data_IF_301976749586
#
_entry.id   IF_301976749586
#
_cell.length_a   1.000
_cell.length_b   1.000
_cell.length_c   1.000
_cell.angle_alpha   90.00
_cell.angle_beta   90.00
_cell.angle_gamma   90.00
#
_symmetry.space_group_name_H-M   'P 1'
#
loop_
_entity.id
_entity.type
_entity.pdbx_description
1 polymer ?
#
# COMPACT_ATOMS: atom_id res chain seq x y z
N UNK A 1 -36.69 71.46 21.13
CA UNK A 1 -35.59 70.85 20.47
C UNK A 1 -36.02 69.32 20.53
N UNK A 2 -36.88 68.73 19.43
CA UNK A 2 -37.32 67.80 18.82
C UNK A 2 -36.03 66.87 18.91
N UNK A 3 -35.71 65.35 19.54
CA UNK A 3 -34.77 64.77 18.93
C UNK A 3 -35.51 63.72 18.25
N UNK A 4 -35.28 63.78 16.71
CA UNK A 4 -35.81 62.65 16.11
C UNK A 4 -34.89 61.80 16.13
N UNK A 5 -35.51 60.27 16.47
CA UNK A 5 -35.09 59.39 16.47
C UNK A 5 -34.73 58.86 15.16
N UNK A 6 -34.13 58.47 14.58
CA UNK A 6 -33.69 57.67 13.13
C UNK A 6 -33.42 56.71 13.48
N UNK A 7 -34.28 56.18 13.15
CA UNK A 7 -34.30 54.43 12.85
C UNK A 7 -33.79 54.37 11.56
N UNK A 8 -32.58 53.98 11.80
CA UNK A 8 -31.50 53.49 10.46
C UNK A 8 -32.27 51.64 10.01
N UNK A 9 -33.08 52.52 8.74
CA UNK A 9 -33.20 50.67 8.08
C UNK A 9 -32.29 50.21 8.19
N UNK A 10 -31.79 48.90 9.07
CA UNK A 10 -30.82 47.98 8.41
C UNK A 10 -30.66 47.86 6.66
N UNK A 11 -29.78 47.97 6.00
CA UNK A 11 -29.53 48.24 4.48
C UNK A 11 -28.76 46.39 5.07
N UNK A 12 -29.11 45.08 4.97
CA UNK A 12 -28.70 44.19 4.94
C UNK A 12 -27.43 44.27 3.83
N UNK A 13 -26.33 43.92 4.22
CA UNK A 13 -25.38 43.88 3.43
C UNK A 13 -25.56 42.79 2.63
N UNK A 14 -26.21 42.93 1.40
CA UNK A 14 -26.25 41.13 0.55
C UNK A 14 -25.00 41.14 0.30
N UNK A 15 -24.30 40.15 0.56
CA UNK A 15 -23.49 39.80 0.09
C UNK A 15 -23.31 39.48 -2.08
N UNK A 16 -22.41 40.04 -2.39
CA UNK A 16 -21.99 39.69 -3.66
C UNK A 16 -21.51 38.19 -3.95
N UNK A 17 -22.85 37.81 -4.90
CA UNK A 17 -22.51 36.61 -5.00
C UNK A 17 -20.92 35.43 -4.88
N UNK A 18 -20.18 36.12 -5.59
CA UNK A 18 -18.61 36.02 -5.92
C UNK A 18 -17.94 36.08 -4.43
N UNK A 19 -18.74 37.06 -3.93
CA UNK A 19 -18.35 37.04 -2.21
C UNK A 19 -18.34 36.09 -1.00
N UNK A 20 -20.05 35.61 -1.86
CA UNK A 20 -19.95 34.20 -1.29
C UNK A 20 -19.36 33.30 -1.58
N UNK A 21 -19.51 32.82 -2.71
CA UNK A 21 -18.57 31.91 -3.13
C UNK A 21 -16.94 31.51 -2.42
N UNK A 22 -16.28 32.86 -2.63
CA UNK A 22 -14.93 33.10 -2.01
C UNK A 22 -15.36 33.20 -0.57
N UNK A 23 -16.11 32.84 0.43
CA UNK A 23 -16.08 32.63 1.71
C UNK A 23 -16.38 31.33 1.57
N UNK A 24 -17.40 30.82 0.87
CA UNK A 24 -17.78 29.33 1.40
C UNK A 24 -16.14 28.43 0.76
N UNK A 25 -15.42 29.21 -0.37
CA UNK A 25 -14.01 28.36 -0.25
C UNK A 25 -13.18 28.41 0.96
N UNK A 26 -13.06 29.61 1.28
CA UNK A 26 -12.26 29.88 2.32
C UNK A 26 -12.30 28.63 3.42
N UNK A 27 -14.09 28.60 3.62
CA UNK A 27 -14.07 27.84 4.95
C UNK A 27 -14.26 26.36 4.39
N UNK A 28 -14.66 25.42 3.26
CA UNK A 28 -13.90 24.34 2.65
C UNK A 28 -12.53 24.30 3.10
N UNK A 29 -11.76 25.00 2.52
CA UNK A 29 -10.42 24.91 2.57
C UNK A 29 -9.79 24.79 4.15
N UNK A 30 -10.54 24.92 4.81
CA UNK A 30 -10.02 25.82 6.62
C UNK A 30 -10.35 24.27 7.11
N UNK A 31 -12.06 23.70 6.23
CA UNK A 31 -12.41 22.16 7.19
C UNK A 31 -11.70 21.26 6.83
N UNK A 32 -10.95 21.29 5.65
CA UNK A 32 -10.25 20.62 4.81
C UNK A 32 -9.05 20.16 5.65
N UNK A 33 -8.22 20.97 5.73
CA UNK A 33 -6.77 21.02 6.56
C UNK A 33 -7.13 20.96 8.51
N UNK A 34 -8.19 21.64 8.54
CA UNK A 34 -8.14 20.62 10.33
C UNK A 34 -8.66 19.86 10.31
N UNK A 35 -9.34 18.69 9.40
CA UNK A 35 -9.84 17.58 9.65
C UNK A 35 -8.46 16.40 8.97
N UNK A 36 -7.70 17.29 7.77
CA UNK A 36 -6.23 16.87 7.47
C UNK A 36 -5.29 16.72 8.53
N UNK A 37 -5.31 17.59 9.53
CA UNK A 37 -4.31 17.55 10.75
C UNK A 37 -4.74 16.89 11.77
N UNK A 38 -6.08 16.40 12.11
CA UNK A 38 -6.70 15.44 13.09
C UNK A 38 -7.47 13.83 12.89
N UNK A 39 -6.87 13.68 11.54
CA UNK A 39 -7.35 12.09 10.97
C UNK A 39 -5.84 11.41 11.53
N UNK A 40 -6.34 10.35 12.58
CA UNK A 40 -5.47 9.31 12.51
C UNK A 40 -5.10 8.15 10.93
N UNK A 41 -4.31 8.32 10.39
CA UNK A 41 -3.72 7.48 9.30
C UNK A 41 -3.36 5.66 10.09
N UNK A 42 -4.14 4.99 9.90
CA UNK A 42 -3.81 3.32 9.58
C UNK A 42 -2.08 3.71 9.31
N UNK A 43 -0.91 3.52 10.18
CA UNK A 43 -0.27 3.49 9.90
C UNK A 43 0.61 2.22 9.41
N UNK A 44 -0.19 0.95 9.46
CA UNK A 44 0.00 0.01 9.10
C UNK A 44 0.67 -0.48 7.66
N UNK A 45 0.38 0.04 6.72
CA UNK A 45 1.16 0.37 5.47
C UNK A 45 2.60 0.85 5.11
N UNK A 46 2.98 1.81 6.26
CA UNK A 46 4.02 2.22 6.27
C UNK A 46 5.03 0.92 7.23
N UNK A 47 5.06 0.26 7.80
CA UNK A 47 5.34 -0.86 8.29
C UNK A 47 6.07 -1.75 7.11
N UNK A 48 5.59 -1.64 6.36
CA UNK A 48 6.13 -2.18 5.24
C UNK A 48 6.41 -1.96 3.72
N UNK A 49 5.95 -0.43 3.65
CA UNK A 49 6.06 0.69 2.63
C UNK A 49 7.33 1.34 3.12
N UNK A 50 8.53 2.17 2.44
CA UNK A 50 9.50 2.74 1.80
C UNK A 50 8.77 4.28 1.21
N UNK A 51 8.64 5.26 2.04
CA UNK A 51 8.22 6.39 1.27
C UNK A 51 9.23 7.17 0.71
N UNK A 52 9.04 7.30 -0.93
CA UNK A 52 10.34 7.80 -1.60
C UNK A 52 9.74 9.61 -2.26
N UNK A 53 11.02 10.37 -1.63
CA UNK A 53 10.28 11.79 -2.49
C UNK A 53 10.72 12.09 -3.78
N UNK A 54 9.83 12.42 -4.42
CA UNK A 54 9.78 12.32 -5.88
C UNK A 54 9.82 13.83 -6.93
N UNK A 55 10.63 14.66 -7.54
CA UNK A 55 10.83 15.56 -8.04
C UNK A 55 10.37 15.81 -9.76
N UNK A 56 10.42 14.50 -10.18
CA UNK A 56 9.86 14.61 -11.83
C UNK A 56 9.20 13.53 -11.81
N UNK A 57 8.42 13.99 -13.09
CA UNK A 57 7.30 13.41 -13.59
C UNK A 57 7.30 11.42 -13.84
N UNK A 58 8.58 11.36 -14.39
CA UNK A 58 8.96 10.01 -14.19
C UNK A 58 10.72 9.76 -13.80
N UNK A 59 10.82 8.92 -12.93
CA UNK A 59 11.90 8.67 -11.73
C UNK A 59 12.58 7.24 -12.30
N UNK A 60 13.39 7.86 -12.61
CA UNK A 60 14.36 6.20 -13.01
C UNK A 60 15.04 5.79 -11.25
N UNK A 61 14.88 4.83 -10.81
CA UNK A 61 15.32 4.03 -9.41
C UNK A 61 16.71 3.00 -10.14
N UNK A 62 17.70 3.59 -9.95
CA UNK A 62 18.94 2.71 -10.34
C UNK A 62 19.18 1.81 -8.80
N UNK A 63 18.64 -0.07 -9.31
CA UNK A 63 18.64 -0.50 -7.76
C UNK A 63 20.05 -1.40 -8.40
N UNK A 64 20.75 -1.29 -7.43
CA UNK A 64 22.47 -1.85 -7.19
C UNK A 64 22.12 -3.17 -6.67
N UNK A 65 23.27 -3.76 -7.43
CA UNK A 65 23.09 -5.26 -6.66
C UNK A 65 23.96 -5.04 -5.15
N UNK A 66 23.29 -6.08 -4.44
CA UNK A 66 24.23 -5.96 -3.11
C UNK A 66 25.60 -5.70 -3.33
N UNK A 67 26.26 -5.21 -2.01
CA UNK A 67 27.66 -5.40 -2.63
C UNK A 67 28.51 -6.90 -2.09
N UNK A 68 29.50 -7.05 -2.63
CA UNK A 68 29.95 -8.64 -2.77
C UNK A 68 30.40 -8.85 -1.36
N UNK A 69 30.12 -10.24 -0.77
CA UNK A 69 30.48 -10.11 0.60
C UNK A 69 32.06 -10.45 0.76
N UNK A 70 32.50 -10.30 1.99
CA UNK A 70 33.58 -10.02 2.39
C UNK A 70 34.27 -11.63 2.51
N UNK A 71 35.54 -11.72 1.67
CA UNK A 71 36.24 -12.56 1.15
C UNK A 71 37.51 -12.62 1.92
N UNK A 72 38.02 -14.11 1.85
CA UNK A 72 39.36 -13.99 2.48
C UNK A 72 40.80 -13.68 1.78
N UNK A 73 41.13 -12.68 2.02
CA UNK A 73 42.22 -11.76 1.20
C UNK A 73 43.78 -12.77 1.04
N UNK A 74 43.47 -13.48 0.03
CA UNK A 74 44.92 -14.19 -0.35
C UNK A 74 46.31 -13.80 -1.33
N UNK A 75 46.42 -12.41 -1.37
CA UNK A 75 47.16 -11.91 -1.76
C UNK A 75 46.39 -10.82 -3.22
N UNK A 76 45.80 -11.01 -3.88
CA UNK A 76 45.15 -10.99 -5.17
C UNK A 76 43.92 -10.52 -4.63
N UNK A 77 42.76 -9.08 -5.01
CA UNK A 77 41.57 -8.28 -4.30
C UNK A 77 40.74 -8.72 -5.45
N UNK A 78 39.56 -9.70 -5.54
CA UNK A 78 38.78 -9.85 -6.76
C UNK A 78 37.46 -8.75 -6.92
N UNK A 79 37.57 -7.93 -7.84
CA UNK A 79 36.55 -6.87 -7.80
C UNK A 79 35.16 -7.53 -8.73
N UNK A 80 34.58 -7.84 -7.71
CA UNK A 80 33.08 -7.03 -7.86
C UNK A 80 32.29 -6.16 -8.61
N UNK A 81 31.86 -6.56 -9.49
CA UNK A 81 31.45 -5.74 -10.24
C UNK A 81 30.05 -5.48 -9.90
N UNK A 82 29.51 -4.21 -9.41
CA UNK A 82 28.22 -3.75 -9.04
C UNK A 82 27.36 -3.78 -10.49
N UNK A 83 26.47 -4.46 -10.69
CA UNK A 83 25.52 -4.37 -11.75
C UNK A 83 24.05 -3.28 -11.74
N UNK A 84 23.71 -2.21 -12.61
CA UNK A 84 22.72 -1.49 -12.43
C UNK A 84 21.51 -1.67 -12.94
N UNK A 85 20.11 -1.97 -12.39
CA UNK A 85 18.95 -1.80 -12.80
C UNK A 85 18.46 -0.58 -12.58
N UNK A 86 17.85 -0.36 -13.93
CA UNK A 86 17.12 0.81 -14.11
C UNK A 86 15.47 0.59 -14.12
N UNK A 87 14.64 1.12 -12.94
CA UNK A 87 13.41 0.70 -12.56
C UNK A 87 12.87 2.14 -13.16
N UNK A 88 11.88 2.50 -14.02
CA UNK A 88 10.88 3.39 -14.42
C UNK A 88 9.78 3.50 -13.46
N UNK A 89 9.41 4.87 -12.61
CA UNK A 89 8.14 4.65 -12.16
C UNK A 89 7.54 6.05 -12.83
N UNK A 90 6.50 6.10 -12.81
CA UNK A 90 5.34 6.81 -13.54
C UNK A 90 4.77 7.79 -12.23
N UNK A 91 5.02 9.12 -11.89
CA UNK A 91 3.61 9.26 -11.26
C UNK A 91 2.14 9.91 -12.03
N UNK A 92 1.26 9.44 -11.48
CA UNK A 92 -0.14 9.52 -11.80
C UNK A 92 -1.01 10.83 -10.59
N UNK A 93 -1.44 11.08 -11.25
CA UNK A 93 -2.60 12.18 -10.69
C UNK A 93 -3.71 11.89 -10.12
N UNK A 94 -3.99 11.55 -8.85
CA UNK A 94 -5.45 11.19 -8.28
C UNK A 94 -6.06 12.58 -7.73
N UNK A 95 -7.21 12.55 -8.14
CA UNK A 95 -8.33 13.95 -7.90
C UNK A 95 -9.84 13.06 -6.70
N UNK A 96 -9.87 13.96 -6.30
CA UNK A 96 -11.33 13.50 -5.23
C UNK A 96 -11.84 15.41 -6.04
N UNK A 97 -12.96 15.48 -6.29
CA UNK A 97 -13.62 16.49 -6.34
C UNK A 97 -15.54 16.51 -5.46
N UNK A 98 -15.68 18.02 -5.43
CA UNK A 98 -17.18 18.07 -5.21
C UNK A 98 -17.51 19.58 -5.95
N UNK A 99 -18.64 19.49 -6.48
CA UNK A 99 -19.21 20.56 -7.31
C UNK A 99 -20.60 21.07 -6.69
N UNK A 100 -21.34 22.36 -6.40
CA UNK A 100 -22.54 22.86 -6.09
C UNK A 100 -22.86 24.13 -7.63
N UNK A 101 -24.15 23.87 -7.35
CA UNK A 101 -24.22 25.08 -8.64
C UNK A 101 -24.18 26.28 -7.90
N UNK A 102 -24.12 27.15 -8.87
CA UNK A 102 -24.38 28.97 -8.39
C UNK A 102 -25.29 29.31 -7.64
N UNK A 103 -26.62 28.74 -7.92
CA UNK A 103 -28.20 29.07 -7.50
C UNK A 103 -27.88 28.14 -6.09
N UNK A 104 -27.63 27.19 -5.89
CA UNK A 104 -27.19 26.37 -4.25
C UNK A 104 -26.76 27.65 -3.43
N UNK A 105 -25.49 27.78 -4.03
CA UNK A 105 -25.02 28.92 -3.12
C UNK A 105 -25.46 30.23 -3.11
N UNK A 106 -26.48 30.72 -3.83
CA UNK A 106 -26.82 32.11 -3.62
C UNK A 106 -28.07 31.72 -2.85
N UNK A 107 -28.69 30.88 -2.90
CA UNK A 107 -29.48 30.68 -1.97
C UNK A 107 -29.40 29.85 -0.79
N UNK A 108 -28.26 29.83 -0.46
CA UNK A 108 -27.86 29.27 0.78
C UNK A 108 -28.02 27.91 1.45
N UNK A 109 -28.39 27.23 0.31
CA UNK A 109 -27.79 25.60 0.87
C UNK A 109 -26.70 24.95 0.67
N UNK A 110 -25.66 25.58 0.92
CA UNK A 110 -24.47 24.52 1.12
C UNK A 110 -23.98 24.02 2.60
N UNK A 111 -24.83 23.90 3.46
CA UNK A 111 -25.05 22.80 4.35
C UNK A 111 -24.22 21.49 4.35
N UNK A 112 -25.11 21.01 3.73
CA UNK A 112 -23.92 19.59 3.12
C UNK A 112 -22.53 20.01 2.68
N UNK A 113 -22.73 20.77 1.54
CA UNK A 113 -21.49 21.03 1.38
C UNK A 113 -19.75 21.21 2.35
N UNK A 114 -20.65 21.77 3.29
CA UNK A 114 -19.92 21.83 4.74
C UNK A 114 -18.72 20.83 5.26
N UNK A 115 -19.56 19.65 5.46
CA UNK A 115 -19.62 18.20 5.68
C UNK A 115 -18.30 17.31 4.38
N UNK A 116 -18.51 18.03 3.41
CA UNK A 116 -17.71 16.90 2.15
C UNK A 116 -16.10 17.34 2.44
N UNK A 117 -15.18 18.30 2.67
CA UNK A 117 -14.34 18.31 2.69
C UNK A 117 -13.40 17.93 3.96
N UNK A 118 -14.16 17.35 5.04
CA UNK A 118 -13.59 16.33 6.35
C UNK A 118 -13.55 14.73 5.29
N UNK A 119 -14.23 14.58 4.51
CA UNK A 119 -14.58 13.01 3.94
C UNK A 119 -13.45 13.12 2.85
N UNK A 120 -13.09 14.24 2.01
CA UNK A 120 -12.80 14.62 1.18
C UNK A 120 -10.91 14.04 1.72
N UNK A 121 -10.35 14.88 3.00
CA UNK A 121 -9.09 14.85 3.60
C UNK A 121 -8.67 13.31 4.18
N UNK A 122 -10.02 13.38 4.67
CA UNK A 122 -9.92 11.25 4.79
C UNK A 122 -9.48 10.37 3.81
N UNK A 123 -10.48 10.60 2.64
CA UNK A 123 -9.89 9.96 1.58
C UNK A 123 -8.39 10.06 0.85
N UNK A 124 -8.32 11.15 0.49
CA UNK A 124 -6.93 11.85 0.63
C UNK A 124 -5.61 10.49 1.46
N UNK A 125 -5.58 11.15 2.75
CA UNK A 125 -5.03 11.11 3.81
C UNK A 125 -4.87 9.30 3.93
N UNK A 126 -6.01 8.35 3.37
CA UNK A 126 -5.82 6.74 3.03
C UNK A 126 -5.36 6.16 1.93
N UNK A 127 -5.51 6.99 0.75
CA UNK A 127 -4.89 6.84 -0.22
C UNK A 127 -3.50 6.26 -0.80
N UNK A 128 -2.80 6.97 -0.18
CA UNK A 128 -1.32 5.68 -0.64
C UNK A 128 -1.40 4.71 -0.62
N UNK A 129 -1.63 4.15 1.36
CA UNK A 129 -1.58 2.99 1.51
C UNK A 129 -2.75 1.92 1.11
N UNK A 130 -3.74 2.46 0.58
CA UNK A 130 -4.82 1.93 -0.14
C UNK A 130 -4.22 1.07 -1.56
N UNK A 131 -3.21 2.15 -1.98
CA UNK A 131 -2.90 1.90 -3.56
C UNK A 131 -1.63 0.74 -3.30
N UNK A 132 -1.01 1.15 -1.91
CA UNK A 132 0.77 0.09 -1.61
C UNK A 132 -0.40 -1.48 -1.69
N UNK A 133 -1.42 -1.59 -0.95
CA UNK A 133 -2.20 -3.27 -0.89
C UNK A 133 -2.95 -3.35 -2.27
N UNK A 134 -3.79 -2.16 -2.96
CA UNK A 134 -4.09 -2.93 -4.20
C UNK A 134 -3.02 -3.33 -5.35
N UNK A 135 -1.83 -2.66 -4.92
CA UNK A 135 -0.59 -2.95 -5.99
C UNK A 135 -0.43 -4.17 -5.14
N UNK A 136 -0.03 -4.90 -4.00
CA UNK A 136 0.52 -6.09 -3.85
C UNK A 136 -1.00 -7.39 -4.68
N UNK A 137 -2.39 -6.68 -4.45
CA UNK A 137 -3.55 -7.27 -4.88
C UNK A 137 -3.29 -7.68 -6.45
N UNK A 138 -2.91 -6.78 -7.11
CA UNK A 138 -2.75 -6.45 -8.82
C UNK A 138 -1.65 -8.05 -8.68
N UNK A 139 -0.33 -7.92 -8.16
CA UNK A 139 0.71 -9.01 -8.22
C UNK A 139 0.25 -10.17 -8.23
N UNK A 140 -0.70 -10.13 -7.06
CA UNK A 140 -1.52 -12.07 -6.70
C UNK A 140 -2.28 -11.91 -7.68
N UNK A 141 -2.61 -11.70 -8.64
CA UNK A 141 -4.19 -11.54 -9.44
C UNK A 141 -5.17 -11.54 -8.84
N UNK A 142 -5.32 -10.85 -8.25
CA UNK A 142 -6.81 -10.61 -7.24
C UNK A 142 -7.71 -9.46 -8.46
N UNK A 143 -8.67 -10.44 -8.67
CA UNK A 143 -9.92 -9.71 -9.53
C UNK A 143 -10.56 -8.69 -8.88
N UNK A 144 -10.49 -8.51 -7.75
CA UNK A 144 -11.45 -7.13 -6.96
C UNK A 144 -9.93 -6.00 -7.27
N UNK A 145 -9.12 -6.51 -6.92
CA UNK A 145 -7.96 -5.13 -7.27
C UNK A 145 -7.48 -5.11 -8.87
N UNK A 146 -7.79 -6.15 -9.67
CA UNK A 146 -7.74 -5.54 -11.43
C UNK A 146 -9.23 -5.30 -11.82
N UNK A 147 -9.91 -5.15 -11.29
CA UNK A 147 -11.70 -4.75 -11.81
C UNK A 147 -11.48 -3.08 -12.05
N UNK A 148 -10.47 -2.45 -11.01
CA UNK A 148 -10.60 -0.88 -10.78
C UNK A 148 -9.23 -0.26 -11.46
N UNK A 149 -8.72 -1.14 -12.53
CA UNK A 149 -7.51 -0.85 -13.58
C UNK A 149 -6.19 -1.04 -12.96
N UNK A 150 -5.36 -1.12 -13.78
CA UNK A 150 -3.58 -1.51 -13.36
C UNK A 150 -3.48 -0.37 -12.85
N UNK A 151 -2.61 -0.46 -11.83
CA UNK A 151 -1.48 0.36 -11.07
C UNK A 151 -0.23 0.40 -11.39
N UNK A 152 0.56 1.39 -11.41
CA UNK A 152 2.14 1.09 -11.57
C UNK A 152 2.48 -0.04 -12.00
N UNK A 153 3.76 -0.23 -11.53
CA UNK A 153 4.57 -1.63 -12.41
C UNK A 153 4.55 -2.61 -12.01
N UNK A 154 3.91 -3.86 -12.08
CA UNK A 154 3.74 -4.77 -11.65
C UNK A 154 4.84 -5.91 -11.41
N UNK A 155 5.92 -5.55 -12.48
CA UNK A 155 7.26 -6.31 -12.42
C UNK A 155 8.03 -5.61 -11.13
N UNK A 156 8.98 -6.99 -10.76
CA UNK A 156 10.54 -6.88 -10.41
C UNK A 156 11.40 -5.89 -11.18
N UNK A 157 12.24 -5.78 -10.41
CA UNK A 157 13.66 -4.83 -11.11
C UNK A 157 14.17 -5.63 -12.50
N UNK A 158 14.32 -6.97 -12.46
CA UNK A 158 14.26 -8.41 -13.80
C UNK A 158 13.76 -8.33 -14.49
N UNK A 159 12.32 -7.37 -14.62
CA UNK A 159 11.23 -7.08 -15.60
C UNK A 159 10.11 -8.78 -15.67
N UNK A 160 10.31 -9.15 -14.94
CA UNK A 160 9.65 -10.21 -14.27
C UNK A 160 8.36 -9.98 -13.60
N UNK A 161 7.09 -10.69 -13.53
CA UNK A 161 6.23 -10.24 -12.65
C UNK A 161 6.55 -10.01 -11.22
N UNK A 162 6.29 -9.89 -10.26
CA UNK A 162 6.94 -9.49 -9.21
C UNK A 162 6.92 -10.71 -8.14
N UNK A 163 5.62 -11.28 -8.38
CA UNK A 163 5.29 -12.86 -7.55
C UNK A 163 5.40 -14.16 -8.80
N UNK A 164 6.50 -14.73 -8.72
CA UNK A 164 7.27 -15.82 -9.70
C UNK A 164 8.57 -16.43 -9.49
N UNK A 165 8.30 -17.74 -9.71
CA UNK A 165 9.31 -18.83 -9.95
C UNK A 165 11.14 -17.99 -10.53
N UNK A 166 11.62 -17.92 -10.02
CA UNK A 166 13.17 -17.80 -10.40
C UNK A 166 13.82 -18.65 -10.18
N UNK A 167 13.74 -19.72 -9.98
CA UNK A 167 14.83 -20.82 -9.88
C UNK A 167 15.38 -21.06 -11.14
N UNK A 168 15.12 -20.87 -12.11
CA UNK A 168 15.72 -21.25 -13.57
C UNK A 168 16.75 -19.95 -13.66
N UNK A 169 17.87 -20.66 -14.71
CA UNK A 169 18.72 -20.09 -15.01
C UNK A 169 18.75 -18.89 -15.55
N UNK A 170 17.74 -18.29 -16.25
CA UNK A 170 17.76 -17.14 -16.52
C UNK A 170 17.71 -16.30 -15.49
N UNK A 171 17.00 -16.17 -14.69
CA UNK A 171 17.15 -15.62 -13.26
C UNK A 171 18.13 -15.12 -12.39
N UNK A 172 19.75 -15.79 -13.21
CA UNK A 172 21.01 -15.74 -12.38
C UNK A 172 21.66 -14.61 -12.05
N UNK A 173 21.64 -13.82 -13.21
CA UNK A 173 21.81 -12.29 -13.14
C UNK A 173 21.34 -11.70 -12.34
N UNK A 174 20.08 -11.92 -11.88
CA UNK A 174 19.47 -10.88 -10.72
C UNK A 174 19.06 -11.50 -9.13
N UNK A 175 19.62 -12.75 -8.95
CA UNK A 175 19.31 -13.38 -7.76
C UNK A 175 18.53 -14.59 -7.98
N UNK A 176 18.33 -15.56 -7.33
CA UNK A 176 17.32 -16.63 -7.28
C UNK A 176 16.40 -17.09 -5.82
N UNK A 177 15.47 -17.60 -6.35
CA UNK A 177 14.20 -17.80 -5.31
C UNK A 177 12.96 -18.23 -6.09
N UNK A 178 12.62 -18.82 -5.34
CA UNK A 178 10.58 -18.64 -5.71
C UNK A 178 9.92 -18.13 -4.53
N UNK A 179 9.20 -16.54 -4.72
CA UNK A 179 8.36 -15.90 -4.22
C UNK A 179 7.30 -16.22 -4.22
N UNK A 180 6.72 -16.81 -4.84
CA UNK A 180 4.91 -17.06 -5.75
C UNK A 180 4.77 -18.72 -4.98
N UNK A 181 4.41 -18.89 -4.33
CA UNK A 181 3.61 -20.21 -3.86
C UNK A 181 2.14 -20.79 -3.82
N UNK A 182 2.17 -22.30 -4.47
CA UNK A 182 0.87 -22.09 -4.51
C UNK A 182 0.70 -23.24 -3.53
N UNK A 183 -0.78 -23.72 -2.52
CA UNK A 183 -0.90 -24.21 -1.50
C UNK A 183 -2.29 -24.84 -1.61
N UNK A 184 -2.21 -26.57 -1.64
CA UNK A 184 -3.97 -26.89 -2.00
C UNK A 184 -4.03 -27.21 -0.45
N UNK A 185 -5.43 -26.66 -0.10
CA UNK A 185 -5.94 -26.87 1.02
C UNK A 185 -6.81 -28.34 0.86
N UNK A 186 -6.87 -29.13 2.23
CA UNK A 186 -7.64 -30.78 1.79
C UNK A 186 -9.51 -30.12 1.89
N UNK A 187 -9.64 -29.08 2.08
CA UNK A 187 -11.04 -28.67 1.56
C UNK A 187 -11.25 -28.57 0.46
N UNK A 188 -12.68 -29.07 0.06
CA UNK A 188 -13.23 -29.70 -1.08
C UNK A 188 -13.67 -27.71 -1.55
N UNK A 189 -13.82 -27.01 -1.31
CA UNK A 189 -13.92 -25.56 -1.35
C UNK A 189 -12.91 -25.46 -2.65
N UNK A 190 -12.85 -24.86 -4.16
CA UNK A 190 -12.00 -24.52 -4.95
C UNK A 190 -12.01 -23.04 -5.05
N UNK A 191 -12.04 -22.44 -4.20
CA UNK A 191 -11.66 -20.92 -3.87
C UNK A 191 -10.26 -20.57 -4.12
N UNK A 192 -9.98 -19.75 -4.29
CA UNK A 192 -8.48 -19.36 -4.37
C UNK A 192 -8.53 -18.10 -3.19
N UNK A 193 -7.76 -18.34 -2.25
CA UNK A 193 -7.16 -17.00 -1.50
C UNK A 193 -5.87 -16.41 -1.13
N UNK A 194 -5.53 -15.63 -1.59
CA UNK A 194 -4.47 -14.89 -1.13
C UNK A 194 -3.73 -14.41 -0.32
N UNK A 195 -2.51 -14.69 0.04
CA UNK A 195 -1.52 -14.55 1.23
C UNK A 195 -0.19 -13.54 1.05
N UNK A 196 0.18 -12.73 1.05
CA UNK A 196 1.29 -12.53 1.15
C UNK A 196 2.44 -11.89 2.39
N UNK A 197 3.41 -12.27 2.58
CA UNK A 197 4.32 -11.98 3.33
C UNK A 197 5.11 -11.66 2.90
N UNK A 198 5.75 -10.12 3.94
CA UNK A 198 6.71 -9.04 3.52
C UNK A 198 7.21 -8.93 4.69
N UNK A 199 8.31 -9.10 4.32
CA UNK A 199 9.68 -9.19 5.43
C UNK A 199 9.86 -7.44 5.43
N UNK A 200 10.03 -6.89 6.60
CA UNK A 200 9.97 -5.68 6.84
C UNK A 200 11.04 -4.81 7.64
N UNK A 201 12.18 -6.17 7.90
CA UNK A 201 13.13 -5.82 9.04
C UNK A 201 14.26 -5.06 7.89
N UNK A 202 15.64 -4.92 8.68
CA UNK A 202 17.05 -4.51 8.77
C UNK A 202 17.46 -4.17 7.24
N UNK A 203 16.39 -3.84 6.14
CA UNK A 203 16.72 -3.75 4.67
C UNK A 203 16.48 -1.82 4.46
N UNK A 204 17.02 -0.96 4.00
CA UNK A 204 16.97 0.12 3.70
C UNK A 204 15.88 0.34 3.05
N UNK A 205 15.64 -0.72 2.02
CA UNK A 205 13.75 -0.99 1.27
C UNK A 205 12.75 -2.13 1.78
N UNK A 206 11.94 -1.47 2.09
CA UNK A 206 11.34 -2.14 1.89
C UNK A 206 10.53 -3.07 0.87
N UNK A 207 9.85 -3.93 1.06
CA UNK A 207 9.44 -4.82 -0.24
C UNK A 207 8.31 -3.75 -1.23
N UNK A 208 7.52 -2.91 -0.87
CA UNK A 208 6.92 -2.17 -1.67
C UNK A 208 7.51 -0.41 -1.36
N UNK A 209 7.32 0.29 -1.98
CA UNK A 209 7.51 1.68 -2.19
C UNK A 209 6.56 2.90 -2.61
N UNK A 210 6.09 3.82 -1.56
CA UNK A 210 5.22 4.79 -2.37
C UNK A 210 6.02 6.13 -2.61
N UNK A 211 6.16 6.14 -4.08
CA UNK A 211 6.97 7.95 -4.43
C UNK A 211 6.18 8.52 -4.33
N UNK A 212 6.26 9.20 -3.23
CA UNK A 212 5.43 10.65 -2.99
C UNK A 212 5.52 12.11 -4.00
N UNK A 213 5.50 12.78 -4.68
CA UNK A 213 5.62 13.37 -5.49
C UNK A 213 5.42 14.77 -4.75
N UNK A 214 4.00 14.76 -4.61
CA UNK A 214 2.79 16.52 -4.05
C UNK A 214 2.16 15.46 -3.19
N UNK A 215 1.95 16.14 -2.16
CA UNK A 215 0.43 16.14 -1.11
C UNK A 215 -0.11 16.53 -1.39
N UNK A 216 -1.54 16.76 -0.82
CA UNK A 216 -2.53 17.16 -1.12
C UNK A 216 -2.91 18.38 -1.50
N UNK A 217 -3.27 18.96 -2.26
CA UNK A 217 -3.37 21.05 -2.82
C UNK A 217 -4.92 20.96 -3.06
N UNK A 218 -5.51 21.02 -2.32
CA UNK A 218 -6.60 21.87 -2.01
C UNK A 218 -6.93 23.24 -3.22
N UNK A 219 -7.49 22.86 -4.51
CA UNK A 219 -8.08 23.84 -5.37
C UNK A 219 -8.91 24.09 -5.75
N UNK A 220 -9.83 25.05 -6.28
CA UNK A 220 -10.94 25.48 -6.78
C UNK A 220 -11.00 26.20 -8.17
N UNK A 221 -12.30 26.17 -8.84
CA UNK A 221 -12.26 27.41 -10.42
C UNK A 221 -12.99 28.26 -9.87
N UNK A 222 -13.28 28.24 -8.58
CA UNK A 222 -14.14 29.55 -8.47
C UNK A 222 -13.43 30.93 -9.13
N UNK A 223 -14.54 32.13 -9.37
CA UNK A 223 -13.62 33.08 -10.24
C UNK A 223 -13.36 32.85 -11.66
N UNK A 224 -13.46 31.88 -12.34
CA UNK A 224 -12.65 31.63 -13.33
C UNK A 224 -13.99 31.59 -14.30
N UNK A 225 -13.80 32.02 -15.64
CA UNK A 225 -14.98 32.10 -16.83
C UNK A 225 -15.50 31.09 -16.94
N UNK A 226 -14.97 29.40 -16.72
CA UNK A 226 -15.23 28.39 -16.56
C UNK A 226 -16.47 27.71 -15.63
N UNK A 227 -16.30 28.59 -14.05
CA UNK A 227 -17.49 28.69 -13.25
C UNK A 227 -18.45 29.49 -13.79
N UNK A 228 -18.56 30.49 -14.21
CA UNK A 228 -19.95 31.34 -14.82
C UNK A 228 -20.67 30.69 -15.63
N UNK A 229 -19.74 30.18 -16.80
CA UNK A 229 -20.32 29.10 -18.28
C UNK A 229 -21.02 28.02 -17.51
N UNK A 230 -20.51 27.17 -17.10
CA UNK A 230 -20.98 25.95 -16.44
C UNK A 230 -22.11 26.38 -15.14
N UNK A 231 -22.29 27.74 -14.32
CA UNK A 231 -23.10 27.91 -13.41
C UNK A 231 -22.47 26.47 -12.42
N UNK A 232 -21.65 26.19 -12.51
CA UNK A 232 -20.83 25.53 -11.47
C UNK A 232 -19.47 25.79 -10.50
N UNK A 233 -19.56 25.93 -9.28
CA UNK A 233 -18.37 25.87 -8.77
C UNK A 233 -17.99 24.77 -8.61
N UNK A 234 -16.47 23.79 -8.44
CA UNK A 234 -15.42 23.12 -8.46
C UNK A 234 -14.74 23.33 -7.13
N UNK A 235 -14.50 21.90 -6.16
CA UNK A 235 -14.00 21.93 -5.39
C UNK A 235 -12.79 20.75 -5.29
N UNK A 236 -11.63 20.84 -5.46
CA UNK A 236 -11.09 19.37 -5.67
C UNK A 236 -9.60 19.00 -4.82
N UNK A 237 -9.31 18.03 -4.64
CA UNK A 237 -7.81 17.91 -3.92
C UNK A 237 -7.49 17.14 -5.22
N UNK A 238 -5.53 17.14 -5.26
CA UNK A 238 -5.24 16.29 -6.00
C UNK A 238 -3.93 15.96 -5.14
N UNK A 239 -3.76 14.88 -5.61
CA UNK A 239 -2.16 14.29 -4.73
C UNK A 239 -1.40 13.34 -6.07
N UNK A 240 -0.17 13.57 -5.80
CA UNK A 240 0.82 13.06 -7.25
C UNK A 240 1.65 12.19 -6.44
N UNK A 241 1.65 10.72 -6.89
CA UNK A 241 2.45 9.45 -6.48
C UNK A 241 2.41 8.02 -7.30
N UNK A 242 2.88 7.48 -6.94
CA UNK A 242 2.91 6.10 -7.48
C UNK A 242 3.23 4.92 -6.82
N UNK A 243 3.02 3.34 -6.33
CA UNK A 243 3.02 2.72 -5.87
C UNK A 243 4.05 1.66 -6.65
N UNK A 244 5.32 0.89 -6.11
CA UNK A 244 5.99 0.32 -7.07
C UNK A 244 6.90 -0.59 -5.82
N UNK A 245 7.10 -1.58 -6.87
CA UNK A 245 7.35 -2.82 -5.95
C UNK A 245 9.38 -2.62 -6.14
N UNK A 246 9.93 -2.85 -5.40
CA UNK A 246 11.87 -3.19 -4.85
C UNK A 246 11.89 -4.37 -4.67
N UNK A 247 12.95 -4.98 -4.19
CA UNK A 247 13.42 -6.12 -3.99
C UNK A 247 12.31 -7.23 -4.02
N UNK A 248 12.47 -8.67 -5.25
CA UNK A 248 11.43 -9.45 -4.67
C UNK A 248 11.50 -10.68 -3.82
N UNK A 249 13.18 -11.05 -2.89
CA UNK A 249 13.26 -11.22 -1.70
C UNK A 249 13.01 -11.06 -0.99
N UNK A 250 12.48 -9.39 -0.49
CA UNK A 250 12.01 -8.90 0.35
C UNK A 250 10.06 -9.23 0.60
N UNK A 251 9.69 -10.59 0.00
CA UNK A 251 8.22 -10.56 0.04
C UNK A 251 7.78 -11.99 -0.83
N UNK A 252 6.58 -12.89 -0.01
CA UNK A 252 6.58 -14.22 -0.75
C UNK A 252 4.98 -14.45 -0.71
N UNK A 253 4.59 -14.54 -2.17
CA UNK A 253 3.15 -14.46 -1.79
C UNK A 253 2.78 -15.56 -2.19
N UNK A 254 1.37 -16.27 -1.35
CA UNK A 254 0.96 -17.47 -1.35
C UNK A 254 -0.48 -17.29 -2.18
N UNK A 255 -0.55 -18.82 -3.04
CA UNK A 255 -1.98 -18.79 -3.24
C UNK A 255 -2.48 -20.03 -2.69
N UNK A 256 -3.60 -20.11 -2.27
CA UNK A 256 -4.03 -20.99 -1.37
C UNK A 256 -5.27 -21.32 -1.75
N UNK A 257 -5.69 -22.78 -2.60
CA UNK A 257 -6.90 -23.50 -3.21
C UNK A 257 -7.60 -24.25 -1.85
N UNK A 258 -8.67 -23.67 -1.85
CA UNK A 258 -9.76 -24.16 -0.57
C UNK A 258 -8.97 -23.27 0.86
N UNK A 259 -10.28 -23.66 1.68
CA UNK A 259 -10.47 -22.84 2.74
C UNK A 259 -9.35 -24.08 4.00
N UNK A 260 -8.12 -22.97 4.26
CA UNK A 260 -7.37 -23.82 5.19
C UNK A 260 -7.56 -23.78 6.46
N UNK A 261 -7.61 -25.18 7.16
CA UNK A 261 -7.29 -25.23 8.72
C UNK A 261 -6.50 -24.55 9.41
N UNK A 262 -5.89 -24.34 10.69
CA UNK A 262 -4.91 -24.20 11.51
C UNK A 262 -3.84 -24.63 11.08
N UNK A 263 -3.61 -26.31 11.15
CA UNK A 263 -2.61 -26.64 10.99
C UNK A 263 -1.72 -26.62 9.84
N UNK A 264 -2.95 -26.48 8.72
CA UNK A 264 -2.38 -25.83 7.17
C UNK A 264 -1.82 -24.87 7.16
N UNK A 265 -2.58 -23.72 7.64
CA UNK A 265 -1.96 -22.33 7.88
C UNK A 265 -0.30 -22.42 8.48
N UNK A 266 -0.37 -23.25 9.35
CA UNK A 266 1.27 -23.33 10.40
C UNK A 266 2.25 -24.07 9.27
N UNK A 267 1.49 -25.18 7.98
CA UNK A 267 2.16 -25.36 7.18
C UNK A 267 2.67 -24.72 6.28
N UNK A 268 1.97 -23.75 5.89
CA UNK A 268 2.12 -22.34 5.06
C UNK A 268 2.71 -21.75 5.50
N UNK A 269 3.31 -21.22 6.68
CA UNK A 269 4.49 -20.31 7.44
C UNK A 269 5.36 -21.15 7.20
N UNK A 270 5.61 -22.40 7.44
CA UNK A 270 6.76 -22.98 7.37
C UNK A 270 6.93 -23.01 5.69
N UNK A 271 6.08 -22.94 4.75
CA UNK A 271 6.62 -22.76 3.45
C UNK A 271 7.52 -21.50 2.93
N UNK A 272 6.74 -20.40 3.41
CA UNK A 272 6.84 -18.58 3.65
C UNK A 272 8.65 -18.55 4.07
N UNK A 273 8.83 -19.38 5.31
CA UNK A 273 9.97 -19.13 5.99
C UNK A 273 11.13 -19.79 5.07
N UNK A 274 10.88 -21.14 4.61
CA UNK A 274 11.68 -22.08 3.69
C UNK A 274 12.03 -20.98 2.32
N UNK A 275 10.87 -20.23 1.82
CA UNK A 275 11.37 -19.57 0.94
C UNK A 275 11.82 -18.16 1.14
N UNK A 276 11.72 -17.47 2.00
CA UNK A 276 12.57 -16.68 2.57
C UNK A 276 13.95 -16.76 2.74
N UNK A 277 14.27 -18.25 3.50
CA UNK A 277 15.60 -18.66 3.30
C UNK A 277 16.46 -19.50 2.31
N UNK A 278 15.76 -19.19 1.00
CA UNK A 278 16.05 -20.12 -0.43
C UNK A 278 16.40 -18.71 -1.06
N UNK A 279 15.97 -17.71 -0.54
CA UNK A 279 16.34 -16.35 -1.80
C UNK A 279 18.19 -16.90 -1.58
N UNK A 280 18.69 -16.23 -2.66
CA UNK A 280 19.87 -15.93 -2.99
C UNK A 280 20.07 -14.81 -4.18
N UNK A 281 21.47 -14.28 -3.70
CA UNK A 281 22.22 -12.72 -4.54
C UNK A 281 22.33 -13.13 -5.58
N UNK A 282 22.43 -12.35 -7.05
CA UNK A 282 23.32 -12.65 -8.45
C UNK A 282 24.19 -13.41 -7.91
N UNK A 283 24.61 -14.43 -8.41
CA UNK A 283 26.13 -15.03 -8.86
C UNK A 283 27.36 -14.31 -9.22
N UNK A 284 27.29 -13.28 -9.96
CA UNK A 284 28.08 -11.92 -10.33
C UNK A 284 28.61 -11.56 -9.21
N UNK A 285 28.10 -11.38 -8.16
CA UNK A 285 28.78 -10.84 -7.01
C UNK A 285 29.32 -11.78 -5.75
N UNK A 286 28.79 -12.58 -5.42
CA UNK A 286 29.33 -14.49 -4.98
C UNK A 286 30.85 -14.88 -5.58
N UNK A 287 31.67 -14.56 -4.50
CA UNK A 287 32.68 -15.29 -4.85
C UNK A 287 32.84 -16.77 -4.58
N UNK A 288 31.67 -17.10 -3.65
CA UNK A 288 31.29 -18.51 -3.18
C UNK A 288 30.07 -18.93 -3.27
N UNK A 289 29.88 -20.00 -3.57
CA UNK A 289 28.41 -20.53 -3.27
C UNK A 289 27.63 -20.26 -3.46
N UNK A 290 26.56 -19.26 -3.81
CA UNK A 290 25.56 -18.55 -3.44
C UNK A 290 25.23 -17.86 -2.35
N UNK A 291 25.42 -16.82 -1.89
CA UNK A 291 25.39 -15.88 -0.53
C UNK A 291 23.51 -16.35 -0.43
N UNK A 292 23.05 -16.51 0.49
CA UNK A 292 21.48 -16.87 1.11
C UNK A 292 21.06 -14.93 1.56
N UNK A 293 20.05 -14.52 1.06
CA UNK A 293 19.74 -13.40 1.39
C UNK A 293 19.04 -12.85 2.47
N UNK A 294 18.71 -14.13 3.26
CA UNK A 294 17.93 -14.37 4.89
C UNK A 294 18.56 -15.29 5.60
N UNK A 295 20.00 -15.25 5.36
CA UNK A 295 20.30 -16.70 5.97
C UNK A 295 20.27 -16.71 7.39
N UNK A 296 20.77 -15.71 8.08
CA UNK A 296 20.73 -15.28 9.72
C UNK A 296 19.47 -14.68 10.18
N UNK A 297 18.44 -14.45 9.29
CA UNK A 297 17.57 -13.86 9.82
C UNK A 297 16.63 -14.46 10.60
N UNK A 298 16.28 -14.14 11.94
CA UNK A 298 15.05 -14.38 12.79
C UNK A 298 14.35 -14.20 12.22
N UNK A 299 12.63 -14.82 11.53
CA UNK A 299 11.70 -14.21 11.65
C UNK A 299 10.50 -13.75 12.78
N UNK A 300 10.22 -13.11 12.99
CA UNK A 300 9.31 -12.26 13.91
C UNK A 300 8.49 -11.25 13.96
N UNK A 301 7.03 -11.07 14.73
CA UNK A 301 6.36 -10.12 14.14
C UNK A 301 7.08 -8.61 14.36
N UNK A 302 8.08 -8.30 14.50
CA UNK A 302 8.80 -7.01 14.12
C UNK A 302 9.48 -7.15 13.44
N UNK A 303 10.11 -8.18 12.44
CA UNK A 303 10.24 -8.20 10.85
C UNK A 303 9.49 -9.09 9.84
N UNK A 304 8.33 -9.24 10.57
CA UNK A 304 7.36 -9.91 9.15
C UNK A 304 5.88 -9.80 9.39
N UNK A 305 5.52 -9.06 8.25
CA UNK A 305 4.22 -8.85 8.32
C UNK A 305 3.62 -9.71 7.28
N UNK A 306 2.30 -10.19 7.73
CA UNK A 306 0.99 -10.70 6.65
C UNK A 306 -0.01 -10.32 6.33
N UNK A 307 -0.21 -10.08 4.88
CA UNK A 307 -1.69 -9.56 4.36
C UNK A 307 -2.66 -10.55 3.66
N UNK A 308 -3.32 -11.00 4.26
CA UNK A 308 -4.43 -12.15 3.55
C UNK A 308 -5.51 -11.10 3.26
N UNK A 309 -6.18 -12.35 1.90
CA UNK A 309 -7.10 -11.88 1.61
C UNK A 309 -8.55 -11.95 3.10
N UNK A 310 -9.48 -11.12 2.63
CA UNK A 310 -10.49 -10.96 3.96
C UNK A 310 -10.85 -12.40 4.43
N UNK A 311 -11.35 -13.35 3.39
CA UNK A 311 -11.77 -14.70 4.29
C UNK A 311 -10.62 -15.48 4.95
N UNK A 312 -9.55 -15.02 5.04
CA UNK A 312 -8.61 -15.43 5.93
C UNK A 312 -8.52 -15.33 7.36
N UNK A 313 -9.21 -14.04 7.61
CA UNK A 313 -9.20 -13.30 8.94
C UNK A 313 -9.02 -14.65 10.36
N UNK A 314 -10.14 -14.75 10.03
CA UNK A 314 -10.40 -16.14 11.51
C UNK A 314 -8.99 -17.14 11.85
N UNK A 315 -8.43 -17.73 9.98
CA UNK A 315 -7.46 -19.04 9.91
C UNK A 315 -6.19 -17.83 10.80
N UNK A 316 -6.29 -16.49 10.22
CA UNK A 316 -4.88 -15.85 10.44
C UNK A 316 -4.95 -15.37 11.93
N UNK A 317 -5.97 -15.27 12.32
CA UNK A 317 -6.13 -14.75 14.17
C UNK A 317 -6.46 -15.95 14.73
N UNK A 318 -6.36 -17.54 14.57
CA UNK A 318 -6.35 -18.54 15.46
C UNK A 318 -4.40 -18.74 15.32
N UNK A 319 -4.28 -18.48 13.93
CA UNK A 319 -2.87 -18.99 13.91
C UNK A 319 -1.73 -18.02 14.63
N UNK A 320 -2.09 -16.92 14.38
CA UNK A 320 -1.00 -15.69 14.84
C UNK A 320 -0.85 -15.48 16.08
N UNK A 321 -2.25 -14.76 16.04
CA UNK A 321 -2.72 -13.86 17.61
C UNK A 321 -3.31 -15.07 18.97
N UNK A 322 -3.60 -16.52 18.29
CA UNK A 322 -4.28 -17.15 20.00
C UNK A 322 -3.26 -18.04 20.31
N UNK A 323 -3.03 -17.90 21.91
CA UNK A 323 -2.41 -18.87 22.82
C UNK A 323 -2.56 -20.73 22.28
N UNK A 324 -3.78 -20.94 21.92
CA UNK A 324 -4.31 -22.57 21.98
C UNK A 324 -4.68 -22.43 20.91
N UNK A 325 -4.48 -23.27 20.46
CA UNK A 325 -5.20 -24.18 19.24
C UNK A 325 -5.99 -25.28 19.43
N UNK A 326 -6.95 -25.73 18.68
CA UNK A 326 -7.44 -26.86 18.96
C UNK A 326 -6.64 -27.91 17.77
N UNK A 327 -6.29 -29.62 18.60
CA UNK A 327 -5.84 -30.11 18.02
C UNK A 327 -6.56 -31.40 18.04
N UNK A 328 -7.18 -32.41 16.89
CA UNK A 328 -7.16 -33.65 16.80
C UNK A 328 -6.50 -34.59 17.41
N UNK A 329 -6.73 -35.08 18.59
CA UNK A 329 -6.47 -36.73 19.18
C UNK A 329 -7.18 -37.79 18.86
N UNK A 330 -7.16 -38.38 17.94
CA UNK A 330 -8.32 -39.45 17.87
C UNK A 330 -9.60 -38.85 17.42
N UNK A 331 -10.80 -39.25 18.63
CA UNK A 331 -12.24 -38.76 18.36
C UNK A 331 -12.05 -37.28 19.54
N UNK A 332 -11.45 -36.90 19.86
CA UNK A 332 -11.24 -35.51 20.71
C UNK A 332 -10.43 -34.72 20.57
N UNK A 333 -10.56 -33.51 20.39
CA UNK A 333 -10.11 -31.93 20.30
C UNK A 333 -9.41 -31.71 21.68
N UNK A 334 -8.60 -31.73 21.76
CA UNK A 334 -7.58 -30.87 22.58
C UNK A 334 -6.83 -29.94 22.11
N UNK A 335 -6.74 -28.78 23.08
CA UNK A 335 -6.22 -27.50 23.04
C UNK A 335 -4.67 -27.53 23.30
N UNK A 336 -3.59 -27.21 22.55
CA UNK A 336 -2.46 -27.20 22.47
C UNK A 336 -2.06 -25.67 22.20
N UNK A 337 -0.54 -25.39 22.62
CA UNK A 337 0.15 -24.26 22.63
C UNK A 337 0.29 -24.35 21.17
N UNK A 338 0.09 -23.11 20.97
CA UNK A 338 0.53 -22.10 19.49
C UNK A 338 1.86 -21.80 19.20
N UNK A 339 2.56 -22.34 18.85
CA UNK A 339 4.03 -22.41 18.35
C UNK A 339 4.43 -21.29 17.55
N UNK A 340 3.21 -20.41 16.85
CA UNK A 340 3.26 -19.67 15.90
C UNK A 340 2.77 -18.28 16.40
N UNK A 341 2.25 -18.29 17.45
CA UNK A 341 2.07 -16.76 18.66
C UNK A 341 2.72 -15.98 18.25
N UNK A 342 2.27 -15.15 17.70
CA UNK A 342 3.59 -13.80 17.40
C UNK A 342 4.47 -13.84 16.25
N UNK A 343 4.34 -15.00 15.43
CA UNK A 343 5.05 -14.98 14.48
C UNK A 343 5.26 -14.02 13.17
N UNK A 344 4.16 -13.26 13.11
CA UNK A 344 4.06 -12.37 12.16
C UNK A 344 2.99 -10.85 13.06
N UNK A 345 3.29 -9.41 12.48
CA UNK A 345 1.76 -8.83 12.48
C UNK A 345 1.16 -9.06 11.43
N UNK A 346 -0.02 -8.88 11.32
CA UNK A 346 -0.91 -9.26 10.20
C UNK A 346 -2.02 -8.46 10.04
N UNK A 347 -3.01 -8.54 8.39
CA UNK A 347 -4.18 -7.50 8.45
C UNK A 347 -4.46 -8.49 7.60
N UNK A 348 -5.99 -8.04 6.84
CA UNK A 348 -6.57 -8.30 6.16
C UNK A 348 -7.45 -7.29 4.93
N UNK A 349 -7.29 -7.69 4.29
CA UNK A 349 -7.54 -6.62 2.49
C UNK A 349 -8.30 -7.13 1.48
N UNK A 350 -9.55 -6.55 1.03
CA UNK A 350 -10.33 -7.39 0.13
C UNK A 350 -9.79 -7.37 -1.20
N UNK A 351 -8.22 -5.74 -1.46
CA UNK A 351 -8.09 -6.02 -2.82
C UNK A 351 -7.01 -7.65 -3.10
N UNK A 352 -6.95 -8.47 -2.04
CA UNK A 352 -6.62 -9.72 -1.79
C UNK A 352 -7.19 -11.13 -2.46
N UNK A 353 -8.68 -10.29 -2.38
CA UNK A 353 -9.95 -11.43 -2.81
C UNK A 353 -9.72 -11.68 -4.33
N UNK A 354 -9.87 -13.07 -4.34
CA UNK A 354 -10.07 -13.97 -5.64
C UNK A 354 -11.32 -13.65 -6.56
N UNK A 355 -12.32 -13.32 -5.64
CA UNK A 355 -13.94 -13.61 -6.11
C UNK A 355 -14.96 -12.58 -5.43
#
# INVERSE_FOLDING_TARGET
>A
VNLGVLLGSGYGVTMSLDAKVSALTGELKSEFWKAWKQIAVPAEWKAFTTIVPSTTRIENYINGTPVPALSLWRGTRNYGQVDTFVSQVRNEVYHTEISAKLEDIEDDQTGILKMSPPFMAEKAKIFPGRMVVKLLGQAMGSSIALASGTIGNLNAFDGLPYFSNRTTSTSGAFGSGNNLITYSSQSNDQKVYNLVALFTGNGILKPVAWQDRSGPDFQTNSGTPQSYESRLVRWWVDLRGAPFFTYFWNAVGVNIIGTPNVAEMHAIFSQILTAFRTFQYPKSLSTEDGEYVHEQTVFNSGNLYLIGSTYLSEQLRQSVSQDWMPQSVGSSTVATTNNWKGFANWNVSRFLDTF
#
